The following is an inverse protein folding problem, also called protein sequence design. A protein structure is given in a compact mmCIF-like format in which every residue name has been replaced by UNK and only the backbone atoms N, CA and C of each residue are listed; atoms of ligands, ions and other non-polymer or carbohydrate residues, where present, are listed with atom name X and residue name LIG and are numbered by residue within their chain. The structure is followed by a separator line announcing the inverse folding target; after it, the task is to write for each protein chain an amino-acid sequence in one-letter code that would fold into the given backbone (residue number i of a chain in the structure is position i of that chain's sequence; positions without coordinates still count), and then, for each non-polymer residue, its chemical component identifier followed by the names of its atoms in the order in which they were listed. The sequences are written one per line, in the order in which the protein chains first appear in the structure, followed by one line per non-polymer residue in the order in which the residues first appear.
data_IF_271084251874
#
_entry.id   IF_271084251874
#
_cell.length_a   1.000
_cell.length_b   1.000
_cell.length_c   1.000
_cell.angle_alpha   90.00
_cell.angle_beta   90.00
_cell.angle_gamma   90.00
#
_symmetry.space_group_name_H-M   'P 1'
#
loop_
_entity.id
_entity.type
_entity.pdbx_description
1 polymer ?
#
# COMPACT_ATOMS: atom_id res chain seq x y z
N UNK A 1 -7.43 -2.64 15.99
CA UNK A 1 -8.02 -3.59 14.14
C UNK A 1 -7.13 -4.41 14.73
N UNK A 2 -7.45 -5.90 13.87
CA UNK A 2 -6.20 -6.70 13.76
C UNK A 2 -5.56 -6.35 12.28
N UNK A 3 -4.49 -7.02 11.94
CA UNK A 3 -3.66 -6.39 10.69
C UNK A 3 -4.28 -6.36 9.49
N UNK A 4 -5.11 -8.40 9.24
CA UNK A 4 -5.67 -8.33 7.85
C UNK A 4 -7.07 -7.40 7.77
N UNK A 5 -7.45 -6.45 8.74
CA UNK A 5 -8.48 -5.69 8.78
C UNK A 5 -7.74 -4.65 8.37
N UNK A 6 -6.31 -3.81 8.80
CA UNK A 6 -5.62 -2.81 8.93
C UNK A 6 -5.29 -2.84 7.64
N UNK A 7 -4.71 -3.83 7.38
CA UNK A 7 -4.35 -3.86 5.76
C UNK A 7 -5.40 -4.03 4.36
N UNK A 8 -6.27 -4.31 4.69
CA UNK A 8 -7.35 -4.46 3.51
C UNK A 8 -8.47 -3.11 3.63
N UNK A 9 -8.22 -2.53 4.53
CA UNK A 9 -9.22 -1.11 4.48
C UNK A 9 -7.57 -0.48 3.95
N UNK A 10 -6.40 -0.20 3.91
CA UNK A 10 -5.71 0.56 2.97
C UNK A 10 -5.77 0.36 1.80
N UNK A 11 -6.02 -1.58 1.30
CA UNK A 11 -6.30 -1.23 -0.12
C UNK A 11 -7.71 -0.51 -0.72
N UNK A 12 -8.43 -0.46 -0.18
CA UNK A 12 -9.74 -0.16 0.11
C UNK A 12 -9.51 1.48 -0.11
N UNK A 13 -8.73 2.23 0.70
CA UNK A 13 -8.42 3.56 0.14
C UNK A 13 -7.81 3.61 -0.67
N UNK A 14 -6.68 2.94 -1.07
CA UNK A 14 -5.91 2.81 -2.34
C UNK A 14 -6.81 2.78 -3.54
N UNK A 15 -7.84 1.65 -3.75
CA UNK A 15 -8.94 1.66 -4.88
C UNK A 15 -9.72 3.06 -4.99
N UNK A 16 -9.93 3.50 -3.98
CA UNK A 16 -11.01 5.06 -3.76
C UNK A 16 -9.87 6.10 -4.52
N UNK A 17 -8.65 6.16 -4.11
CA UNK A 17 -7.84 7.19 -4.70
C UNK A 17 -7.17 6.84 -5.97
N UNK A 18 -7.61 5.72 -6.31
CA UNK A 18 -7.28 5.56 -8.09
C UNK A 18 -8.72 6.07 -8.58
N UNK A 19 -9.51 5.71 -8.42
CA UNK A 19 -11.08 6.48 -9.09
C UNK A 19 -11.11 7.92 -9.01
N UNK A 20 -10.38 8.54 -7.83
CA UNK A 20 -10.39 10.24 -7.46
C UNK A 20 -9.28 10.71 -8.74
N UNK A 21 -8.16 9.88 -9.46
CA UNK A 21 -7.49 10.45 -9.83
C UNK A 21 -7.60 10.11 -10.94
N UNK A 22 -8.61 9.27 -11.85
CA UNK A 22 -9.28 9.30 -13.15
C UNK A 22 -10.12 10.19 -13.18
N UNK A 23 -10.72 10.83 -12.13
CA UNK A 23 -12.55 11.71 -12.31
C UNK A 23 -11.31 13.30 -11.95
N UNK A 24 -10.43 13.10 -11.77
CA UNK A 24 -9.71 14.32 -11.20
C UNK A 24 -9.40 15.44 -12.52
N UNK A 25 -9.31 16.81 -12.00
CA UNK A 25 -8.80 17.62 -13.31
C UNK A 25 -7.94 19.03 -12.46
N UNK A 26 -7.72 19.86 -13.82
CA UNK A 26 -6.41 20.58 -13.46
C UNK A 26 -5.53 19.66 -12.48
N UNK A 27 -4.95 20.27 -11.34
CA UNK A 27 -3.57 20.03 -10.95
C UNK A 27 -4.18 19.21 -9.59
N UNK A 28 -5.28 18.55 -9.65
CA UNK A 28 -6.08 17.62 -8.92
C UNK A 28 -5.21 15.92 -8.39
N UNK A 29 -5.07 15.59 -9.82
CA UNK A 29 -4.68 14.36 -9.98
C UNK A 29 -3.24 13.96 -9.53
N UNK A 30 -1.96 15.36 -9.33
CA UNK A 30 -1.09 15.50 -9.12
C UNK A 30 -0.72 15.38 -7.53
N UNK A 31 -1.80 16.18 -6.56
CA UNK A 31 -1.64 15.65 -5.38
C UNK A 31 -2.23 14.19 -4.70
N UNK A 32 -3.30 13.87 -5.62
CA UNK A 32 -3.96 12.38 -5.65
C UNK A 32 -2.74 11.32 -5.50
N UNK A 33 -1.87 11.69 -6.54
CA UNK A 33 -0.64 10.52 -7.15
C UNK A 33 0.11 10.97 -5.58
N UNK A 34 0.78 12.01 -5.19
CA UNK A 34 1.40 12.05 -4.23
C UNK A 34 0.74 11.60 -2.83
N UNK A 35 -0.37 11.20 -2.65
CA UNK A 35 -0.75 11.17 -1.94
C UNK A 35 -0.85 9.92 -1.86
N UNK A 36 -1.17 8.64 -2.82
CA UNK A 36 -1.02 7.45 -3.56
C UNK A 36 0.19 7.18 -3.40
N UNK A 37 1.52 7.55 -3.30
CA UNK A 37 2.71 7.51 -3.47
C UNK A 37 3.13 7.00 -2.31
N UNK A 38 2.75 8.08 -1.40
CA UNK A 38 3.26 7.88 0.21
C UNK A 38 2.27 6.72 0.94
N UNK A 39 1.06 6.68 0.46
CA UNK A 39 0.88 5.71 1.14
C UNK A 39 0.99 4.32 1.51
N UNK A 40 1.31 4.31 -0.06
CA UNK A 40 1.38 2.18 -0.89
C UNK A 40 2.90 2.36 0.20
N UNK A 41 4.07 3.40 0.04
CA UNK A 41 5.60 3.13 0.54
C UNK A 41 5.15 3.17 1.99
N UNK A 42 3.63 3.49 2.81
CA UNK A 42 3.97 3.22 4.35
C UNK A 42 3.07 2.18 4.20
N UNK A 43 2.58 1.51 3.33
CA UNK A 43 1.82 0.39 3.72
C UNK A 43 2.68 -0.61 3.39
N UNK A 44 3.50 -0.98 2.34
CA UNK A 44 4.20 -1.70 1.96
C UNK A 44 5.27 -2.19 3.08
N UNK A 45 6.10 -0.91 3.71
CA UNK A 45 6.74 -0.69 4.56
C UNK A 45 6.54 -1.29 5.67
N UNK A 46 4.98 -1.45 6.31
CA UNK A 46 4.79 -1.53 7.41
C UNK A 46 4.48 -3.29 7.74
N UNK A 47 4.50 -4.15 6.43
CA UNK A 47 4.14 -5.22 5.18
C UNK A 47 5.43 -6.08 5.95
N UNK A 48 6.33 -5.51 5.44
CA UNK A 48 7.79 -6.08 5.81
C UNK A 48 8.42 -6.25 6.87
N UNK A 49 7.92 -5.15 7.69
CA UNK A 49 8.54 -4.58 8.70
C UNK A 49 7.56 -5.74 10.06
N UNK A 50 6.52 -6.13 9.35
CA UNK A 50 5.59 -6.87 10.43
C UNK A 50 5.06 -7.97 10.41
N UNK A 51 4.34 -7.64 9.30
CA UNK A 51 3.06 -8.85 8.37
C UNK A 51 3.87 -10.46 7.83
N UNK A 52 5.19 -9.95 6.70
CA UNK A 52 5.69 -10.90 6.58
C UNK A 52 6.94 -11.72 7.37
N UNK A 53 7.61 -11.36 8.17
CA UNK A 53 8.52 -12.07 9.02
C UNK A 53 7.77 -12.65 10.28
N UNK A 54 6.38 -12.26 10.32
CA UNK A 54 5.43 -13.32 11.09
C UNK A 54 5.22 -14.34 10.79
N UNK A 55 5.15 -14.94 8.69
CA UNK A 55 4.82 -15.68 8.13
C UNK A 55 6.49 -17.13 7.79
N UNK A 56 7.34 -16.38 8.20
CA UNK A 56 8.53 -17.00 7.55
C UNK A 56 10.11 -16.25 8.57
N UNK A 57 9.68 -17.24 9.81
CA UNK A 57 10.86 -16.30 10.71
C UNK A 57 12.10 -17.09 10.10
N UNK A 58 12.79 -15.94 10.41
CA UNK A 58 14.23 -16.71 9.81
C UNK A 58 14.57 -16.00 8.88
N UNK A 59 13.73 -16.35 7.59
CA UNK A 59 14.13 -15.83 6.11
C UNK A 59 14.74 -14.53 6.01
N UNK A 60 15.38 -14.02 4.85
CA UNK A 60 15.34 -12.67 4.57
C UNK A 60 13.99 -12.11 3.92
N UNK A 61 13.92 -10.87 4.14
CA UNK A 61 12.53 -10.45 4.22
C UNK A 61 12.26 -10.75 2.72
N UNK A 62 10.39 -11.30 2.58
CA UNK A 62 9.94 -11.48 1.53
C UNK A 62 10.29 -10.46 0.09
N UNK A 63 9.97 -11.78 -0.80
CA UNK A 63 10.42 -10.70 -2.75
C UNK A 63 9.72 -9.41 -2.44
N UNK A 64 8.64 -9.12 -1.24
CA UNK A 64 7.86 -7.97 -1.59
C UNK A 64 8.92 -6.42 -1.66
N UNK A 65 9.88 -6.40 -1.40
CA UNK A 65 10.83 -4.91 -2.10
C UNK A 65 11.19 -4.94 -3.55
N UNK A 66 10.82 -6.49 -4.54
CA UNK A 66 10.93 -5.68 -5.40
C UNK A 66 9.60 -4.97 -5.86
N UNK A 67 8.20 -5.44 -5.37
CA UNK A 67 6.54 -5.04 -5.88
C UNK A 67 7.08 -3.67 -5.54
N UNK A 68 7.25 -2.99 -4.27
CA UNK A 68 7.34 -2.27 -3.58
C UNK A 68 8.14 -0.72 -4.45
N UNK A 69 9.20 -1.09 -4.65
CA UNK A 69 10.61 -0.16 -6.05
C UNK A 69 9.26 -0.35 -7.17
N UNK A 70 9.42 -1.31 -8.24
CA UNK A 70 8.23 -1.28 -9.33
C UNK A 70 7.03 -0.05 -8.53
N UNK A 71 6.33 -0.29 -8.10
CA UNK A 71 5.16 0.39 -7.68
C UNK A 71 5.58 2.16 -7.61
N UNK A 72 6.50 2.22 -6.83
CA UNK A 72 7.19 3.56 -6.58
C UNK A 72 7.59 4.08 -8.07
N UNK A 73 8.46 3.23 -8.73
CA UNK A 73 8.85 3.85 -10.10
C UNK A 73 7.73 4.01 -10.91
N UNK A 74 6.26 3.58 -11.04
CA UNK A 74 4.97 3.40 -12.26
C UNK A 74 4.43 4.82 -11.68
N UNK A 75 4.60 4.93 -10.28
CA UNK A 75 3.93 6.21 -9.95
C UNK A 75 4.15 7.51 -10.20
N UNK A 76 5.89 7.52 -10.13
CA UNK A 76 6.70 8.95 -10.22
C UNK A 76 6.24 8.75 -11.37
N UNK A 77 6.42 7.93 -12.34
CA UNK A 77 6.41 8.12 -13.97
C UNK A 77 5.11 8.66 -14.19
N UNK A 78 3.71 8.11 -13.61
CA UNK A 78 2.46 8.40 -13.37
C UNK A 78 2.51 9.73 -13.47
N UNK A 79 2.64 10.28 -12.42
CA UNK A 79 3.61 11.98 -11.87
C UNK A 79 3.97 12.53 -13.16
N UNK A 80 4.92 12.07 -14.09
CA UNK A 80 6.08 13.37 -14.77
C UNK A 80 5.38 13.21 -15.98
N UNK A 81 3.95 12.27 -16.43
CA UNK A 81 3.63 12.54 -17.73
C UNK A 81 2.04 13.12 -17.73
N UNK A 82 1.74 13.47 -16.63
CA UNK A 82 0.53 14.13 -16.07
C UNK A 82 0.13 15.42 -17.61
N UNK A 83 -0.82 15.13 -17.95
CA UNK A 83 -1.75 16.00 -19.28
C UNK A 83 -1.14 15.92 -20.76
N UNK A 84 -0.10 14.23 -20.59
CA UNK A 84 0.08 13.75 -22.09
C UNK A 84 -1.07 13.03 -21.63
N UNK A 85 -0.62 12.28 -23.54
CA UNK A 85 -1.24 11.01 -23.88
C UNK A 85 -0.74 9.44 -23.18
N UNK A 86 0.29 9.77 -22.40
CA UNK A 86 0.81 8.45 -21.82
C UNK A 86 0.77 8.54 -20.64
N UNK A 87 0.06 9.80 -19.89
CA UNK A 87 -0.47 9.39 -18.38
C UNK A 87 -1.49 7.90 -18.55
N UNK A 88 -2.10 7.95 -19.22
CA UNK A 88 -3.41 6.82 -18.99
C UNK A 88 -2.81 5.27 -18.99
N UNK A 89 -1.93 5.18 -19.60
CA UNK A 89 -1.73 3.90 -20.26
C UNK A 89 -0.51 3.76 -18.88
N UNK A 90 0.26 4.40 -18.44
CA UNK A 90 1.44 3.86 -17.68
C UNK A 90 0.57 4.54 -16.33
N UNK A 91 -0.53 4.95 -16.22
CA UNK A 91 -1.42 5.10 -14.92
C UNK A 91 -2.25 3.70 -14.73
N UNK A 92 -2.40 3.31 -15.62
CA UNK A 92 -3.42 1.83 -16.06
C UNK A 92 -2.50 0.85 -15.37
N UNK A 93 -1.37 0.35 -16.40
CA UNK A 93 -0.20 -0.10 -15.79
C UNK A 93 -0.04 -0.27 -14.49
N UNK A 94 0.36 0.82 -13.66
CA UNK A 94 0.54 0.88 -12.17
C UNK A 94 -0.80 0.70 -11.24
N UNK A 95 -1.89 1.00 -11.71
CA UNK A 95 -3.26 0.14 -11.00
C UNK A 95 -3.74 -1.25 -11.23
N UNK A 96 -2.95 -1.73 -11.88
CA UNK A 96 -2.86 -3.09 -12.40
C UNK A 96 -1.56 -3.87 -11.42
N UNK A 97 -0.20 -3.44 -11.42
CA UNK A 97 0.24 -4.16 -10.52
C UNK A 97 -0.02 -3.93 -8.94
N UNK A 98 -0.23 -2.80 -8.78
CA UNK A 98 -0.67 -2.93 -7.32
C UNK A 98 -2.21 -3.88 -7.04
N UNK A 99 -2.78 -4.05 -8.11
CA UNK A 99 -4.30 -4.59 -7.87
C UNK A 99 -3.94 -6.28 -7.99
N UNK A 100 -2.82 -6.98 -8.74
CA UNK A 100 -2.61 -8.21 -8.77
C UNK A 100 -2.07 -8.24 -7.08
N UNK A 101 -1.25 -7.56 -6.86
CA UNK A 101 -0.43 -7.58 -5.45
C UNK A 101 -1.48 -7.46 -4.33
N UNK A 102 -2.35 -6.66 -4.17
CA UNK A 102 -3.16 -6.58 -3.27
C UNK A 102 -4.51 -8.31 -3.25
N UNK A 103 -4.38 -8.72 -4.44
CA UNK A 103 -5.00 -9.69 -4.76
C UNK A 103 -4.40 -11.26 -4.61
N UNK A 104 -2.99 -11.09 -4.59
CA UNK A 104 -2.05 -12.10 -3.95
C UNK A 104 -2.17 -11.91 -2.24
N UNK A 105 -1.91 -10.59 -1.57
CA UNK A 105 -2.48 -10.33 -0.59
C UNK A 105 -3.58 -11.42 0.14
N UNK A 106 -4.85 -10.57 -0.40
CA UNK A 106 -6.02 -10.55 -0.02
C UNK A 106 -6.46 -12.55 0.10
N UNK A 107 -5.86 -12.89 -1.27
CA UNK A 107 -6.55 -14.66 -1.38
C UNK A 107 -5.40 -15.44 -0.57
N UNK A 108 -3.89 -15.44 -0.77
CA UNK A 108 -3.17 -16.12 -0.51
C UNK A 108 -2.31 -15.79 1.28
N UNK A 109 -1.85 -14.57 1.69
CA UNK A 109 -1.20 -13.96 2.37
C UNK A 109 -1.81 -14.04 3.39
N UNK A 110 -2.76 -13.54 3.68
CA UNK A 110 -3.93 -12.63 4.97
C UNK A 110 -4.58 -13.70 5.76
N UNK A 111 -5.32 -14.90 4.04
CA UNK A 111 -5.67 -15.73 5.36
C UNK A 111 -4.48 -16.68 5.82
N UNK A 112 -3.35 -17.12 5.58
CA UNK A 112 -2.32 -17.51 5.92
C UNK A 112 -2.08 -17.02 7.20
N UNK A 113 -1.94 -16.05 6.99
CA UNK A 113 -1.46 -15.27 8.85
C UNK A 113 -2.11 -15.25 9.51
N UNK A 114 -4.03 -15.44 9.19
CA UNK A 114 -4.71 -15.31 10.46
C UNK A 114 -5.00 -16.60 10.70
N UNK A 115 -5.02 -17.69 10.10
CA UNK A 115 -4.98 -19.31 10.53
C UNK A 115 -3.46 -19.45 11.04
N UNK A 116 -2.26 -19.02 11.10
CA UNK A 116 -0.84 -19.17 11.45
C UNK A 116 -0.88 -18.34 13.45
N UNK A 117 -1.49 -17.17 13.11
CA UNK A 117 -1.35 -17.16 14.73
C UNK A 117 -2.66 -16.55 15.64
N UNK A 118 -2.30 -16.51 17.08
CA UNK A 118 -3.03 -16.20 17.72
C UNK A 118 -4.28 -15.10 17.33
N UNK A 119 -5.19 -14.98 18.00
CA UNK A 119 -6.03 -13.65 17.47
C UNK A 119 -5.59 -12.27 18.13
N UNK A 120 -5.22 -12.95 19.36
CA UNK A 120 -4.26 -11.61 20.31
C UNK A 120 -2.76 -11.10 19.43
N UNK A 121 -2.49 -12.16 19.15
CA UNK A 121 -0.71 -11.81 18.01
C UNK A 121 -1.30 -10.69 16.80
N UNK A 122 -2.76 -11.33 16.45
CA UNK A 122 -3.16 -10.84 15.16
C UNK A 122 -3.66 -9.56 15.29
N UNK A 123 -4.07 -8.94 16.23
CA UNK A 123 -4.16 -7.89 16.78
C UNK A 123 -2.75 -7.17 17.33
N UNK A 124 -1.96 -7.59 17.45
CA UNK A 124 -0.46 -6.84 17.93
C UNK A 124 0.32 -6.52 16.65
N UNK A 125 0.00 -7.53 15.79
CA UNK A 125 0.75 -7.02 14.67
C UNK A 125 -0.11 -6.46 13.55
N UNK A 126 -1.16 -5.62 14.05
CA UNK A 126 -2.06 -5.04 13.40
C UNK A 126 -1.85 -3.96 14.27
N UNK A 127 -1.74 -3.78 15.33
CA UNK A 127 -1.24 -2.44 15.90
C UNK A 127 0.25 -1.59 15.73
N UNK A 128 1.34 -2.70 15.44
CA UNK A 128 2.36 -2.46 14.88
C UNK A 128 2.36 -2.14 13.34
N UNK A 129 1.76 -2.93 12.30
CA UNK A 129 1.69 -2.08 11.15
C UNK A 129 1.04 -0.94 11.18
N UNK A 130 -0.10 -0.21 12.07
CA UNK A 130 -0.52 0.70 11.70
C UNK A 130 0.39 1.70 12.56
N UNK A 131 1.53 1.76 13.65
CA UNK A 131 2.16 2.13 14.40
C UNK A 131 3.31 2.43 13.30
N UNK A 132 3.51 1.71 12.56
CA UNK A 132 4.72 2.13 11.71
C UNK A 132 4.08 3.09 10.38
N UNK A 133 3.06 2.90 9.80
CA UNK A 133 2.53 2.83 8.44
C UNK A 133 2.45 3.97 8.69
N UNK A 134 1.64 5.04 10.07
CA UNK A 134 1.13 6.33 10.32
C UNK A 134 2.73 7.00 10.81
N UNK A 135 4.00 6.63 11.18
CA UNK A 135 5.06 6.59 11.55
C UNK A 135 5.97 7.00 10.06
N UNK A 136 5.88 6.57 8.99
CA UNK A 136 6.24 7.18 7.42
C UNK A 136 5.42 7.78 6.48
N UNK A 137 3.99 7.33 7.04
CA UNK A 137 3.34 8.89 6.42
C UNK A 137 3.40 10.04 7.09
N UNK A 138 3.67 10.35 8.49
CA UNK A 138 3.91 11.41 8.78
C UNK A 138 5.57 11.68 8.58
N UNK A 139 6.62 11.49 8.00
CA UNK A 139 8.05 11.76 7.23
C UNK A 139 7.53 12.23 6.18
N UNK A 140 6.80 11.63 5.52
CA UNK A 140 6.22 12.20 3.94
C UNK A 140 5.14 13.12 4.19
N UNK A 141 4.72 13.67 5.42
CA UNK A 141 4.42 14.92 5.53
C UNK A 141 2.80 14.82 5.77
N UNK A 142 2.20 13.85 5.23
CA UNK A 142 0.89 13.20 5.20
C UNK A 142 0.57 12.84 7.07
N UNK A 143 -0.50 13.27 7.20
CA UNK A 143 -1.05 13.44 8.49
C UNK A 143 -2.55 12.38 7.98
N UNK A 144 -2.23 10.69 8.80
CA UNK A 144 -3.76 10.59 9.07
C UNK A 144 -4.71 11.51 9.68
N UNK A 145 -5.89 11.98 9.66
CA UNK A 145 -6.59 12.05 10.57
C UNK A 145 -7.25 11.23 11.53
N UNK A 146 -7.07 11.31 12.92
CA UNK A 146 -7.54 10.17 13.51
C UNK A 146 -8.82 9.92 13.61
N UNK A 147 -9.03 8.85 13.53
CA UNK A 147 -10.38 8.48 14.22
C UNK A 147 -10.87 8.77 15.45
#
# INVERSE_FOLDING_TARGET
MDAVTAITADHRLLEDLFRRVRAAEGDEPFALLTEIEARLSAHNLAEENHVFPALMPGEPVYEGNHVHDEAAEKVAQAQRLLGTEYFAPVFDDFVSAVRDHVEEEEQEILPVLAGAVSPSRLEDLGRAFEERRVAELRQKGFVEAGH
#
